data_IF_415435634856
#
_entry.id   IF_415435634856
#
_cell.length_a   1.000
_cell.length_b   1.000
_cell.length_c   1.000
_cell.angle_alpha   90.00
_cell.angle_beta   90.00
_cell.angle_gamma   90.00
#
_symmetry.space_group_name_H-M   'P 1'
#
loop_
_entity.id
_entity.type
_entity.pdbx_description
1 polymer ?
#
# COMPACT_ATOMS: atom_id res chain seq x y z
N UNK A 1 -7.09 2.27 -10.47
CA UNK A 1 -7.01 2.25 -9.17
C UNK A 1 -7.87 1.93 -8.51
N UNK A 2 -7.81 0.90 -7.34
CA UNK A 2 -8.60 0.18 -6.44
C UNK A 2 -8.57 0.31 -5.45
N UNK A 3 -9.12 1.02 -4.54
CA UNK A 3 -9.45 0.82 -2.80
C UNK A 3 -9.75 -0.26 -2.64
N UNK A 4 -9.41 -1.05 -1.81
CA UNK A 4 -9.26 -1.87 -0.62
C UNK A 4 -9.47 -1.86 0.88
N UNK A 5 -10.25 -2.82 1.18
CA UNK A 5 -9.74 -3.04 2.37
C UNK A 5 -8.54 -2.92 2.99
N UNK A 6 -8.24 -2.45 4.14
CA UNK A 6 -6.78 -2.37 4.77
C UNK A 6 -6.48 -3.79 5.32
N UNK A 7 -5.26 -4.17 5.00
CA UNK A 7 -5.54 -5.74 5.00
C UNK A 7 -3.20 -5.99 4.86
N UNK A 8 -2.38 -6.84 5.69
CA UNK A 8 -1.21 -7.30 5.36
C UNK A 8 -1.27 -7.56 3.84
N UNK A 9 -0.05 -7.01 3.28
CA UNK A 9 0.26 -7.13 1.75
C UNK A 9 1.37 -7.94 1.71
N UNK A 10 2.01 -9.16 1.16
CA UNK A 10 3.08 -9.85 0.85
C UNK A 10 4.61 -8.65 0.58
N UNK A 11 3.71 -7.45 -0.03
CA UNK A 11 4.90 -6.70 -1.05
C UNK A 11 5.48 -5.73 0.20
N UNK A 12 4.59 -5.28 1.31
CA UNK A 12 5.55 -4.56 2.37
C UNK A 12 6.20 -5.71 3.60
N UNK A 13 6.18 -6.68 3.76
CA UNK A 13 6.64 -7.69 4.38
C UNK A 13 7.80 -7.25 4.52
N UNK A 14 9.06 -7.34 3.36
CA UNK A 14 10.06 -6.95 3.23
C UNK A 14 11.01 -5.95 3.96
N UNK A 15 9.77 -4.75 3.96
CA UNK A 15 9.89 -3.24 4.53
C UNK A 15 10.10 -3.82 6.24
N UNK A 16 11.36 -2.84 6.42
CA UNK A 16 12.01 -2.34 7.82
C UNK A 16 11.02 -1.41 9.02
N UNK A 17 9.91 -0.78 8.01
CA UNK A 17 9.11 0.14 8.57
C UNK A 17 8.39 -0.22 9.30
N UNK A 18 8.11 -0.48 11.05
CA UNK A 18 7.38 -0.96 11.76
C UNK A 18 5.69 -0.08 11.71
N UNK A 19 5.82 0.96 11.15
CA UNK A 19 4.41 1.67 10.89
C UNK A 19 3.84 1.43 9.98
N UNK A 20 4.37 0.54 8.80
CA UNK A 20 3.58 0.25 7.59
C UNK A 20 2.89 -1.15 8.31
N UNK A 21 3.84 -2.15 8.84
CA UNK A 21 3.23 -3.13 9.37
C UNK A 21 1.98 -3.47 10.16
N UNK A 22 2.14 -2.51 11.31
CA UNK A 22 1.04 -2.22 12.70
C UNK A 22 0.02 -1.01 11.64
N UNK A 23 0.33 -0.66 10.75
CA UNK A 23 -0.73 0.19 10.14
C UNK A 23 -1.71 -0.87 9.23
N UNK A 24 -0.83 -1.59 8.68
CA UNK A 24 -1.74 -2.38 7.65
C UNK A 24 -2.98 -3.48 8.60
N UNK A 25 -1.92 -4.17 9.85
CA UNK A 25 -2.57 -5.05 10.62
C UNK A 25 -3.70 -4.08 11.78
N UNK A 26 -3.49 -3.30 12.16
CA UNK A 26 -4.53 -3.00 12.66
C UNK A 26 -5.30 -2.35 11.59
N UNK A 27 -5.66 -2.19 10.65
CA UNK A 27 -6.64 -1.76 9.51
C UNK A 27 -6.61 -0.30 9.46
N UNK A 28 -5.38 0.56 9.90
CA UNK A 28 -5.85 2.41 9.90
C UNK A 28 -5.43 2.13 8.19
N UNK A 29 -5.56 3.60 7.81
CA UNK A 29 -4.80 4.31 6.73
C UNK A 29 -5.99 4.07 5.32
N UNK A 30 -5.39 3.62 4.05
CA UNK A 30 -6.31 3.22 3.09
C UNK A 30 -5.10 2.57 2.38
N UNK A 31 -5.45 1.57 1.51
CA UNK A 31 -4.71 0.56 0.65
C UNK A 31 -5.15 0.64 -0.64
N UNK A 32 -4.57 0.82 -2.15
CA UNK A 32 -5.02 0.86 -3.24
C UNK A 32 -3.81 -0.20 -3.71
N UNK A 33 -4.34 -0.55 -5.14
CA UNK A 33 -3.81 -1.58 -5.75
C UNK A 33 -4.13 -1.31 -7.53
N UNK A 34 -2.96 -1.48 -7.95
CA UNK A 34 -3.39 -1.58 -9.63
C UNK A 34 -4.49 -2.85 -10.12
N UNK A 35 -4.89 -2.91 -11.08
CA UNK A 35 -6.14 -4.12 -11.63
C UNK A 35 -5.68 -5.26 -11.40
N UNK A 36 -4.35 -5.43 -11.70
CA UNK A 36 -3.37 -6.72 -11.44
C UNK A 36 -2.85 -6.86 -9.55
N UNK A 37 -3.16 -6.13 -9.10
CA UNK A 37 -2.69 -6.49 -7.60
C UNK A 37 -1.14 -6.76 -7.40
N UNK A 38 -0.76 -6.34 -8.31
CA UNK A 38 0.71 -6.76 -8.58
C UNK A 38 1.94 -5.01 -7.62
N UNK A 39 1.05 -3.92 -7.82
CA UNK A 39 1.84 -2.54 -7.64
C UNK A 39 0.35 -2.01 -6.47
N UNK A 40 1.09 -1.73 -4.85
CA UNK A 40 0.00 -1.01 -3.88
C UNK A 40 0.63 -0.04 -3.60
N UNK A 41 -0.38 0.91 -3.32
CA UNK A 41 -0.23 2.19 -2.62
C UNK A 41 -0.80 1.97 -0.92
N UNK A 42 -0.14 2.01 0.36
CA UNK A 42 -0.63 2.49 1.29
C UNK A 42 -0.20 3.89 1.57
N UNK A 43 -1.34 4.85 1.92
CA UNK A 43 -1.72 5.93 2.45
C UNK A 43 -1.63 5.97 3.73
N UNK A 44 -0.95 6.42 4.71
CA UNK A 44 -1.11 6.45 6.14
C UNK A 44 -0.78 7.60 7.04
N UNK A 45 -1.71 9.05 6.65
CA UNK A 45 -1.99 10.15 7.36
C UNK A 45 -1.11 10.73 6.38
N UNK A 46 0.18 11.29 6.96
CA UNK A 46 1.12 12.57 5.81
C UNK A 46 2.07 11.08 5.34
N UNK A 47 2.14 9.62 5.45
CA UNK A 47 3.05 8.86 4.30
C UNK A 47 2.10 8.37 3.55
N UNK A 48 2.93 8.37 2.40
CA UNK A 48 2.56 7.06 1.38
C UNK A 48 3.54 6.32 0.93
N UNK A 49 3.37 4.67 0.96
CA UNK A 49 4.25 3.79 0.65
C UNK A 49 3.87 3.29 -0.16
N UNK A 50 4.66 2.73 -1.26
CA UNK A 50 4.77 1.80 -2.88
C UNK A 50 5.59 1.04 -2.78
N UNK A 51 4.53 -0.34 -3.16
CA UNK A 51 5.09 -1.71 -2.94
C UNK A 51 4.98 -2.32 -3.88
N UNK A 52 5.74 -2.95 -4.50
CA UNK A 52 5.36 -4.11 -5.88
C UNK A 52 6.10 -3.97 -7.08
N UNK A 53 5.55 -4.33 -8.25
CA UNK A 53 5.83 -3.64 -9.46
C UNK A 53 5.81 -2.43 -9.60
N UNK A 54 6.87 -1.84 -10.08
CA UNK A 54 6.58 -0.02 -10.49
C UNK A 54 5.13 0.08 -11.73
N UNK A 55 4.30 0.56 -11.09
CA UNK A 55 3.44 0.89 -11.71
C UNK A 55 3.51 2.81 -11.64
N UNK A 56 3.80 3.41 -13.14
CA UNK A 56 3.38 4.80 -12.83
C UNK A 56 2.24 5.62 -12.65
N UNK A 57 1.06 4.63 -13.09
CA UNK A 57 -0.23 4.81 -13.72
C UNK A 57 -0.52 5.15 -11.82
N UNK A 58 -0.39 4.68 -10.90
CA UNK A 58 -0.65 4.06 -9.61
C UNK A 58 -0.79 5.39 -8.80
N UNK A 59 0.78 5.76 -9.21
CA UNK A 59 0.63 7.12 -7.87
C UNK A 59 0.58 8.79 -8.58
N UNK A 60 0.66 8.19 -10.00
CA UNK A 60 0.32 9.45 -10.59
C UNK A 60 -0.92 10.24 -10.70
N UNK A 61 -1.96 9.13 -10.16
CA UNK A 61 -3.66 9.60 -10.48
C UNK A 61 -3.84 9.44 -8.90
N UNK A 62 -2.92 9.15 -7.85
CA UNK A 62 -3.51 9.51 -6.14
C UNK A 62 -3.33 10.70 -5.63
#
# INVERSE_FOLDING_TARGET
>A
MKEHAVRTIPAFQSWQKNMVHYGLASGVGRLFSDDSERSFLYDLGNFLFLAGESNKTLWTTY
#
